data_IF_449449590532
#
_entry.id   IF_449449590532
#
_cell.length_a   1.000
_cell.length_b   1.000
_cell.length_c   1.000
_cell.angle_alpha   90.00
_cell.angle_beta   90.00
_cell.angle_gamma   90.00
#
_symmetry.space_group_name_H-M   'P 1'
#
loop_
_entity.id
_entity.type
_entity.pdbx_description
1 polymer ?
#
# COMPACT_ATOMS: atom_id res chain seq x y z
N UNK A 1 3.54 12.21 2.88
CA UNK A 1 3.46 11.21 1.66
C UNK A 1 2.70 12.25 0.53
N UNK A 2 3.19 12.28 -0.73
CA UNK A 2 2.34 12.69 -1.61
C UNK A 2 1.96 11.33 -2.29
N UNK A 3 0.15 11.74 -2.38
CA UNK A 3 -0.54 10.63 -2.97
C UNK A 3 -1.17 11.91 -3.99
N UNK A 4 -0.88 11.10 -5.44
CA UNK A 4 -1.07 11.88 -6.44
C UNK A 4 -2.42 11.42 -6.46
N UNK A 5 -3.47 12.61 -6.93
CA UNK A 5 -4.39 12.33 -7.48
C UNK A 5 -5.07 10.79 -7.83
N UNK A 6 -3.84 10.76 -8.70
CA UNK A 6 -4.37 9.01 -9.66
C UNK A 6 -4.00 7.86 -8.74
N UNK A 7 -3.31 7.99 -7.72
CA UNK A 7 -3.01 7.16 -6.73
C UNK A 7 -4.32 6.58 -5.75
N UNK A 8 -4.96 7.97 -5.47
CA UNK A 8 -5.63 7.96 -4.43
C UNK A 8 -6.95 7.74 -4.93
N UNK A 9 -7.64 7.75 -6.33
CA UNK A 9 -8.46 7.63 -7.10
C UNK A 9 -8.20 5.78 -7.07
N UNK A 10 -7.25 5.34 -7.61
CA UNK A 10 -6.61 3.83 -7.45
C UNK A 10 -6.94 3.13 -6.19
N UNK A 11 -6.67 3.92 -5.32
CA UNK A 11 -6.80 3.46 -3.57
C UNK A 11 -8.44 3.36 -3.47
N UNK A 12 -9.24 4.42 -3.88
CA UNK A 12 -10.77 4.40 -3.48
C UNK A 12 -11.27 3.46 -4.32
N UNK A 13 -10.46 3.16 -5.75
CA UNK A 13 -11.08 1.74 -6.25
C UNK A 13 -11.39 0.58 -5.99
N UNK A 14 -9.89 0.36 -4.94
CA UNK A 14 -9.71 -1.02 -4.68
C UNK A 14 -10.24 -0.79 -3.24
N UNK A 15 -11.38 0.43 -2.70
CA UNK A 15 -11.96 -0.16 -1.49
C UNK A 15 -10.94 0.10 -0.32
N UNK A 16 -9.45 0.96 -0.63
CA UNK A 16 -8.52 1.37 0.02
C UNK A 16 -8.54 3.05 0.72
N UNK A 17 -9.34 3.09 1.94
CA UNK A 17 -9.58 4.64 2.33
C UNK A 17 -8.06 5.19 2.40
N UNK A 18 -8.11 6.92 2.48
CA UNK A 18 -6.78 7.60 3.48
C UNK A 18 -6.86 6.78 4.45
N UNK A 19 -8.55 6.98 5.07
CA UNK A 19 -7.98 6.12 6.67
C UNK A 19 -7.32 5.04 7.05
N UNK A 20 -7.65 3.78 6.13
CA UNK A 20 -6.56 3.04 5.92
C UNK A 20 -5.11 3.23 6.03
N UNK A 21 -4.96 4.07 4.88
CA UNK A 21 -3.65 4.34 5.03
C UNK A 21 -2.65 5.02 5.85
N UNK A 22 -3.92 5.81 6.73
CA UNK A 22 -3.11 6.50 7.63
C UNK A 22 -3.20 5.16 8.90
N UNK A 23 -3.96 4.42 9.15
CA UNK A 23 -4.06 3.34 9.97
C UNK A 23 -2.52 2.40 9.54
N UNK A 24 -2.34 2.17 7.97
CA UNK A 24 -0.82 1.41 7.61
C UNK A 24 0.22 1.75 7.75
N UNK A 25 0.36 3.26 7.45
CA UNK A 25 1.28 4.02 8.14
C UNK A 25 1.49 3.81 9.21
N UNK A 26 1.07 3.59 10.71
CA UNK A 26 1.56 3.61 12.09
C UNK A 26 0.93 2.24 12.12
N UNK A 27 0.62 1.68 11.55
CA UNK A 27 1.17 -0.10 11.92
C UNK A 27 2.42 -0.19 11.77
N UNK A 28 2.63 -1.51 12.07
CA UNK A 28 4.06 -2.34 11.72
C UNK A 28 3.53 -3.13 10.22
N UNK A 29 4.83 -2.26 9.35
CA UNK A 29 4.82 -3.00 7.72
C UNK A 29 6.39 -3.52 7.90
N UNK A 30 6.45 -4.15 7.25
CA UNK A 30 7.62 -4.79 6.38
C UNK A 30 7.89 -4.14 4.65
N UNK A 31 8.98 -3.65 4.88
CA UNK A 31 9.15 -3.13 3.48
C UNK A 31 10.13 -3.74 2.15
N UNK A 32 9.50 -4.42 1.19
CA UNK A 32 10.26 -5.04 0.23
C UNK A 32 10.58 -4.40 -0.89
N UNK A 33 12.03 -4.77 -1.37
CA UNK A 33 12.59 -4.14 -2.74
C UNK A 33 11.73 -4.81 -3.69
N UNK A 34 10.92 -3.72 -4.80
CA UNK A 34 10.32 -4.54 -5.80
C UNK A 34 11.21 -4.20 -7.13
N UNK A 35 10.94 -4.73 -8.49
CA UNK A 35 11.65 -4.54 -9.31
C UNK A 35 11.15 -3.74 -9.89
N UNK A 36 12.01 -2.99 -10.72
CA UNK A 36 12.03 -1.38 -11.52
C UNK A 36 12.33 -0.21 -10.18
N UNK A 37 12.88 -0.01 -9.07
CA UNK A 37 12.94 0.96 -8.49
C UNK A 37 12.09 1.14 -7.51
N UNK A 38 11.28 0.13 -7.50
CA UNK A 38 9.55 0.44 -6.53
C UNK A 38 10.46 -0.54 -4.88
N UNK A 39 9.13 -0.27 -4.68
CA UNK A 39 9.19 -0.99 -2.79
C UNK A 39 7.71 -1.10 -2.57
N UNK A 40 7.55 -2.21 -1.98
CA UNK A 40 6.45 -3.21 -1.24
C UNK A 40 6.38 -2.75 0.15
N UNK A 41 5.66 -2.46 0.51
CA UNK A 41 4.70 -1.88 1.80
C UNK A 41 3.98 -3.16 2.22
N UNK A 42 4.28 -3.93 3.23
CA UNK A 42 3.29 -5.41 3.10
C UNK A 42 3.42 -5.43 4.76
N UNK A 43 1.50 -4.84 5.01
CA UNK A 43 0.98 -4.49 6.16
C UNK A 43 -0.01 -5.21 6.49
N UNK A 44 -0.36 -4.92 7.63
CA UNK A 44 -1.81 -5.79 8.15
C UNK A 44 -2.77 -4.77 8.92
N UNK A 45 -3.98 -4.17 7.80
CA UNK A 45 -4.75 -3.14 8.36
C UNK A 45 -6.66 -3.83 8.65
N UNK A 46 -6.58 -3.52 9.94
CA UNK A 46 -8.29 -4.23 10.08
C UNK A 46 -8.56 -5.53 9.85
N UNK A 47 -7.33 -6.53 10.51
CA UNK A 47 -6.85 -8.00 10.35
C UNK A 47 -7.12 -8.52 8.68
N UNK A 48 -6.51 -7.24 7.77
CA UNK A 48 -6.30 -7.84 6.18
C UNK A 48 -5.02 -7.84 6.06
N UNK A 49 -4.38 -8.20 5.37
CA UNK A 49 -3.50 -7.81 4.54
C UNK A 49 -2.86 -7.21 3.51
N UNK A 50 -2.36 -6.20 3.21
CA UNK A 50 -2.41 -5.11 2.30
C UNK A 50 -0.86 -4.93 1.79
N UNK A 51 -0.71 -5.23 0.22
CA UNK A 51 0.71 -4.45 0.26
C UNK A 51 -0.03 -3.11 -0.94
N UNK A 52 1.27 -2.28 -0.25
CA UNK A 52 1.23 -0.55 -1.21
C UNK A 52 2.55 -0.85 -2.18
N UNK A 53 2.60 -0.47 -2.85
CA UNK A 53 3.54 -0.64 -3.70
C UNK A 53 4.02 1.14 -4.24
N UNK A 54 4.75 1.76 -3.61
CA UNK A 54 6.10 2.86 -3.33
C UNK A 54 7.17 2.86 -4.84
N UNK A 55 7.31 4.13 -4.99
CA UNK A 55 8.33 4.02 -6.25
C UNK A 55 9.49 4.42 -5.47
N UNK A 56 10.57 4.51 -5.97
CA UNK A 56 11.76 4.83 -5.07
C UNK A 56 12.51 5.86 -4.45
N UNK A 57 11.41 6.92 -4.30
CA UNK A 57 11.23 7.98 -3.39
C UNK A 57 10.44 7.62 -2.11
N UNK A 58 9.65 6.61 -1.89
CA UNK A 58 9.11 5.73 -0.80
C UNK A 58 7.93 7.12 -0.78
N UNK A 59 7.74 8.22 -1.42
CA UNK A 59 6.62 9.04 -0.81
C UNK A 59 5.14 9.29 -1.71
N UNK A 60 5.65 8.10 -3.11
CA UNK A 60 4.90 8.42 -3.62
C UNK A 60 4.07 7.14 -4.12
N UNK A 61 2.68 6.84 -3.31
CA UNK A 61 2.33 5.26 -3.85
C UNK A 61 1.76 5.38 -5.13
N UNK A 62 2.30 3.95 -6.01
CA UNK A 62 1.69 4.06 -7.25
C UNK A 62 0.44 3.04 -7.49
N UNK A 63 0.49 1.78 -6.39
CA UNK A 63 -0.93 1.12 -6.27
C UNK A 63 -1.13 0.18 -4.72
N UNK A 64 -2.10 -0.24 -4.68
CA UNK A 64 -2.98 -0.59 -3.42
C UNK A 64 -3.28 -1.92 -3.90
N UNK A 65 -2.86 -3.09 -3.47
CA UNK A 65 -3.59 -4.79 -3.59
C UNK A 65 -3.69 -5.22 -2.41
N UNK A 66 -4.96 -5.65 -2.12
CA UNK A 66 -4.95 -6.48 -0.89
C UNK A 66 -4.51 -7.88 -1.29
N UNK A 67 -3.68 -8.48 -0.44
CA UNK A 67 -3.22 -9.25 -0.76
C UNK A 67 -4.09 -10.30 -0.32
N UNK A 68 -4.82 -11.57 -0.93
CA UNK A 68 -6.03 -12.51 -0.78
C UNK A 68 -4.82 -13.36 -0.55
N UNK A 69 -5.03 -13.41 1.00
CA UNK A 69 -4.62 -15.23 1.33
C UNK A 69 -4.93 -15.91 0.17
N UNK A 70 -3.87 -16.28 -0.46
CA UNK A 70 -3.90 -17.41 -1.34
C UNK A 70 -2.79 -18.74 -0.54
N UNK A 71 -4.05 -19.56 -0.05
CA UNK A 71 -3.43 -20.89 0.08
C UNK A 71 -3.11 -21.05 0.91
N UNK A 72 -3.40 -21.75 2.63
CA UNK A 72 -3.33 -22.30 3.56
C UNK A 72 -3.62 -23.50 3.46
#
# INVERSE_FOLDING_TARGET
MNITEHALDRMLERGFTPEMLGKFLNSAYRIETANDGRYKLIGVVDGVSWTLIVESDMYTVVTVRRSHGGET
#
